data_IF_372283188860
#
_entry.id   IF_372283188860
#
_cell.length_a   1.000
_cell.length_b   1.000
_cell.length_c   1.000
_cell.angle_alpha   90.00
_cell.angle_beta   90.00
_cell.angle_gamma   90.00
#
_symmetry.space_group_name_H-M   'P 1'
#
loop_
_entity.id
_entity.type
_entity.pdbx_description
1 polymer ?
#
# COMPACT_ATOMS: atom_id res chain seq x y z
N UNK A 1 -12.46 2.41 -22.91
CA UNK A 1 -11.79 3.44 -21.67
C UNK A 1 -10.37 2.69 -20.60
N UNK A 2 -9.09 2.53 -21.16
CA UNK A 2 -8.73 1.55 -20.08
C UNK A 2 -8.90 1.96 -18.95
N UNK A 3 -8.98 0.86 -17.83
CA UNK A 3 -8.62 1.19 -16.14
C UNK A 3 -7.58 1.94 -15.39
N UNK A 4 -6.70 1.77 -16.70
CA UNK A 4 -4.86 2.75 -16.69
C UNK A 4 -5.23 4.17 -16.60
N UNK A 5 -6.07 4.90 -17.03
CA UNK A 5 -6.64 6.30 -16.71
C UNK A 5 -7.32 6.78 -15.29
N UNK A 6 -8.38 5.26 -15.20
CA UNK A 6 -8.80 5.93 -13.88
C UNK A 6 -7.79 5.72 -12.59
N UNK A 7 -7.23 4.95 -12.39
CA UNK A 7 -6.36 4.93 -10.99
C UNK A 7 -5.21 5.79 -11.36
N UNK A 8 -4.48 6.69 -12.26
CA UNK A 8 -3.71 7.35 -13.36
C UNK A 8 -4.72 8.90 -12.68
N UNK A 9 -5.97 8.93 -12.67
CA UNK A 9 -6.84 9.67 -12.51
C UNK A 9 -6.98 10.60 -10.82
N UNK A 10 -7.06 9.51 -10.08
CA UNK A 10 -7.64 8.78 -8.60
C UNK A 10 -6.06 8.93 -8.23
N UNK A 11 -4.83 8.64 -8.71
CA UNK A 11 -3.46 9.21 -8.58
C UNK A 11 -3.17 10.95 -8.23
N UNK A 12 -3.66 10.75 -9.89
CA UNK A 12 -3.09 12.55 -9.96
C UNK A 12 -4.16 13.54 -8.94
N UNK A 13 -5.19 12.75 -8.45
CA UNK A 13 -6.28 13.57 -7.99
C UNK A 13 -5.70 13.76 -6.40
N UNK A 14 -5.78 12.52 -5.73
CA UNK A 14 -4.67 12.71 -4.60
C UNK A 14 -3.42 13.21 -4.14
N UNK A 15 -2.61 13.48 -5.65
CA UNK A 15 -1.43 14.30 -5.10
C UNK A 15 -1.81 15.68 -5.50
N UNK A 16 -2.93 15.86 -5.98
CA UNK A 16 -3.09 17.38 -5.95
C UNK A 16 -4.07 17.93 -4.80
N UNK A 17 -4.17 17.36 -4.08
CA UNK A 17 -4.65 17.54 -2.41
C UNK A 17 -3.82 18.83 -2.07
N UNK A 18 -4.14 19.82 -1.31
CA UNK A 18 -3.63 20.95 -1.07
C UNK A 18 -2.62 20.14 0.42
N UNK A 19 -1.56 19.92 0.78
CA UNK A 19 -0.85 19.34 2.02
C UNK A 19 -0.42 18.22 1.94
N UNK A 20 -0.80 17.14 1.09
CA UNK A 20 -0.73 15.71 0.94
C UNK A 20 0.59 15.49 0.78
N UNK A 21 1.82 16.23 0.11
CA UNK A 21 2.72 16.34 0.12
C UNK A 21 3.73 16.54 0.96
N UNK A 22 3.34 17.23 2.23
CA UNK A 22 3.46 17.90 3.10
C UNK A 22 3.46 16.88 4.22
N UNK A 23 2.62 15.85 4.51
CA UNK A 23 2.35 14.86 4.88
C UNK A 23 2.60 13.68 4.73
N UNK A 24 3.51 13.01 5.31
CA UNK A 24 3.89 11.38 5.25
C UNK A 24 3.08 10.18 5.18
N UNK A 25 2.25 10.65 6.05
CA UNK A 25 0.93 10.00 6.33
C UNK A 25 -0.31 9.85 6.07
N UNK A 26 -0.36 10.64 5.37
CA UNK A 26 -1.59 11.07 4.78
C UNK A 26 -1.11 10.66 2.93
N UNK A 27 -0.19 11.02 2.42
CA UNK A 27 0.66 10.26 1.39
C UNK A 27 0.50 8.55 1.51
N UNK A 28 1.19 7.78 2.31
CA UNK A 28 1.03 6.61 2.77
C UNK A 28 -0.31 5.84 2.51
N UNK A 29 -1.53 6.77 2.97
CA UNK A 29 -3.01 6.27 3.42
C UNK A 29 -3.39 6.35 1.77
N UNK A 30 -2.98 7.22 1.00
CA UNK A 30 -3.31 7.25 -0.54
C UNK A 30 -3.00 6.21 -1.19
N UNK A 31 -1.92 6.01 -0.85
CA UNK A 31 -1.30 4.85 -1.74
C UNK A 31 -1.65 3.44 -1.35
N UNK A 32 -1.72 3.29 -0.01
CA UNK A 32 -2.53 1.93 0.58
C UNK A 32 -4.43 1.87 0.10
N UNK A 33 -4.59 3.06 -0.22
CA UNK A 33 -6.47 2.67 -1.11
C UNK A 33 -6.08 2.83 -1.95
N UNK A 34 -5.18 3.08 -2.82
CA UNK A 34 -5.35 3.00 -4.43
C UNK A 34 -4.89 0.93 -4.22
N UNK A 35 -3.55 0.94 -3.73
CA UNK A 35 -3.23 -0.53 -3.85
C UNK A 35 -4.59 -1.00 -3.75
N UNK A 36 -5.47 -1.30 -2.51
CA UNK A 36 -6.76 -1.58 -2.19
C UNK A 36 -7.68 -1.64 -3.51
N UNK A 37 -8.45 -0.50 -3.80
CA UNK A 37 -8.90 -0.28 -4.86
C UNK A 37 -8.23 -1.28 -6.37
N UNK A 38 -6.99 -1.29 -6.32
CA UNK A 38 -6.48 -1.90 -7.65
C UNK A 38 -6.71 -3.71 -7.32
N UNK A 39 -6.73 -3.99 -6.03
CA UNK A 39 -6.78 -5.44 -6.12
C UNK A 39 -7.97 -6.01 -5.89
N UNK A 40 -8.96 -4.97 -5.38
CA UNK A 40 -10.67 -5.07 -6.17
C UNK A 40 -10.87 -5.68 -7.43
N UNK A 41 -9.87 -4.66 -8.37
CA UNK A 41 -10.14 -4.93 -9.70
C UNK A 41 -9.10 -5.96 -10.50
N UNK A 42 -8.81 -6.82 -9.50
CA UNK A 42 -7.74 -8.46 -9.63
C UNK A 42 -6.33 -7.35 -10.78
N UNK A 43 -6.20 -6.42 -10.12
CA UNK A 43 -4.87 -5.66 -11.05
C UNK A 43 -3.56 -5.77 -9.82
N UNK A 44 -3.48 -7.02 -9.34
CA UNK A 44 -2.43 -7.65 -8.10
C UNK A 44 -0.95 -7.11 -8.90
N UNK A 45 0.04 -6.64 -9.56
CA UNK A 45 1.40 -6.35 -9.91
C UNK A 45 1.32 -4.62 -9.57
N UNK A 46 -0.08 -3.75 -9.39
CA UNK A 46 -0.56 -2.58 -9.67
C UNK A 46 -0.56 -2.35 -8.13
N UNK A 47 -1.51 -3.18 -7.39
CA UNK A 47 -1.97 -3.13 -5.95
C UNK A 47 -0.87 -3.52 -5.17
N UNK A 48 0.69 -4.03 -5.65
CA UNK A 48 2.04 -4.43 -5.14
C UNK A 48 2.71 -2.92 -4.85
N UNK A 49 2.53 -2.63 -6.01
CA UNK A 49 2.98 -1.03 -6.37
C UNK A 49 2.89 -0.32 -5.69
N UNK A 50 1.20 -0.13 -5.23
CA UNK A 50 1.07 0.89 -4.86
C UNK A 50 0.83 0.94 -3.29
N UNK A 51 0.88 -0.09 -2.66
CA UNK A 51 1.31 -0.66 -1.18
C UNK A 51 2.30 -0.17 -1.09
N UNK A 52 3.35 -1.17 -1.67
CA UNK A 52 5.35 -1.00 -1.45
C UNK A 52 5.31 0.87 -1.67
N UNK A 53 4.59 1.53 -2.18
CA UNK A 53 4.71 3.05 -2.30
C UNK A 53 4.84 3.45 -0.79
N UNK A 54 3.01 3.07 -0.23
CA UNK A 54 3.27 3.52 1.23
C UNK A 54 3.83 3.12 2.24
N UNK A 55 4.10 1.62 1.88
CA UNK A 55 5.28 1.00 2.79
C UNK A 55 6.41 1.53 2.90
N UNK A 56 6.99 1.99 2.00
CA UNK A 56 8.27 2.83 1.76
C UNK A 56 8.61 4.41 2.74
N UNK A 57 7.31 4.98 2.41
CA UNK A 57 7.39 5.98 2.65
C UNK A 57 6.99 6.24 4.12
N UNK A 58 5.90 5.11 4.72
CA UNK A 58 6.07 4.57 5.93
C UNK A 58 7.19 4.04 6.90
N UNK A 59 8.29 3.48 6.38
CA UNK A 59 9.26 3.33 6.82
C UNK A 59 10.43 4.00 6.80
N UNK A 60 10.14 4.92 5.89
CA UNK A 60 11.79 6.40 5.84
C UNK A 60 11.14 7.35 6.95
N UNK A 61 9.75 7.35 7.43
CA UNK A 61 9.19 8.73 8.39
C UNK A 61 8.26 8.35 9.19
N UNK A 62 8.21 7.09 9.78
CA UNK A 62 7.67 6.54 11.26
C UNK A 62 8.50 5.89 11.41
N UNK A 63 8.03 5.73 13.07
CA UNK A 63 8.98 5.01 14.22
C UNK A 63 8.71 3.34 13.26
N UNK A 64 9.60 2.21 13.20
CA UNK A 64 9.81 0.87 12.94
C UNK A 64 8.61 0.09 13.33
N UNK A 65 8.07 0.51 14.33
CA UNK A 65 6.84 0.02 14.88
C UNK A 65 5.52 0.95 14.66
N UNK A 66 5.60 1.61 14.09
CA UNK A 66 4.30 2.20 13.48
C UNK A 66 3.42 1.63 13.38
N UNK A 67 1.80 1.51 14.27
CA UNK A 67 0.97 0.50 14.15
C UNK A 67 0.24 1.06 12.35
N UNK A 68 0.75 2.12 11.96
CA UNK A 68 -0.14 2.03 10.64
C UNK A 68 0.71 1.24 9.41
N UNK A 69 1.68 0.47 9.31
CA UNK A 69 2.44 -0.73 8.61
C UNK A 69 1.76 -1.69 8.62
N UNK A 70 1.40 -2.06 9.89
CA UNK A 70 0.55 -3.25 9.89
C UNK A 70 -0.17 -3.80 9.02
N UNK A 71 -1.34 -2.83 8.93
CA UNK A 71 -2.58 -3.08 7.46
C UNK A 71 -2.17 -3.06 6.18
N UNK A 72 -0.84 -2.77 5.97
CA UNK A 72 -0.12 -2.01 4.57
C UNK A 72 0.68 -3.54 4.40
N UNK A 73 1.43 -3.96 5.10
CA UNK A 73 1.75 -5.22 5.33
C UNK A 73 1.24 -6.76 5.05
N UNK A 74 0.31 -6.53 5.73
CA UNK A 74 -1.04 -7.49 5.76
C UNK A 74 -1.47 -7.49 3.94
N UNK A 75 -1.73 -6.12 3.79
CA UNK A 75 -1.99 -5.90 2.30
C UNK A 75 -1.36 -6.49 1.22
N UNK A 76 0.14 -6.28 1.13
CA UNK A 76 1.06 -6.85 1.05
C UNK A 76 0.89 -8.46 0.46
N UNK A 77 0.87 -8.59 1.91
CA UNK A 77 0.63 -10.38 2.06
C UNK A 77 -0.27 -10.83 1.45
N UNK A 78 -1.48 -10.82 1.34
CA UNK A 78 -2.35 -10.96 0.66
C UNK A 78 -2.52 -11.41 -0.85
N UNK A 79 -1.63 -9.86 -1.73
CA UNK A 79 -1.57 -10.11 -3.03
C UNK A 79 -0.26 -10.71 -2.91
N UNK A 80 0.53 -10.90 -2.40
CA UNK A 80 1.86 -12.24 -2.12
C UNK A 80 0.93 -13.66 -2.64
N UNK A 81 0.22 -13.50 -1.69
CA UNK A 81 -0.69 -14.95 -1.38
C UNK A 81 -1.50 -15.46 -2.95
N UNK A 82 -2.23 -14.16 -2.92
CA UNK A 82 -2.56 -14.57 -4.38
C UNK A 82 -2.26 -14.52 -5.75
N UNK A 83 -0.87 -14.26 -5.74
CA UNK A 83 -0.06 -14.65 -6.49
C UNK A 83 0.86 -15.67 -6.39
N UNK A 84 0.60 -16.79 -5.78
CA UNK A 84 1.62 -18.26 -5.00
C UNK A 84 2.76 -18.05 -4.30
N UNK A 85 3.23 -16.66 -3.89
CA UNK A 85 4.61 -15.93 -3.47
C UNK A 85 4.32 -16.08 -2.03
N UNK A 86 4.06 -17.53 -1.44
CA UNK A 86 3.23 -17.75 -0.31
C UNK A 86 4.79 -17.64 0.44
N UNK A 87 6.30 -17.59 0.44
CA UNK A 87 7.35 -16.96 1.34
C UNK A 87 7.38 -15.47 1.81
N UNK A 88 6.57 -15.10 0.45
CA UNK A 88 6.77 -13.00 0.65
C UNK A 88 5.67 -12.81 1.74
N UNK A 89 4.53 -13.91 1.13
CA UNK A 89 3.03 -13.55 2.09
C UNK A 89 3.31 -13.49 3.45
N UNK A 90 3.95 -14.80 4.28
CA UNK A 90 4.59 -15.01 5.44
C UNK A 90 5.28 -14.42 5.87
N UNK A 91 6.46 -13.37 4.86
CA UNK A 91 6.80 -12.65 5.56
C UNK A 91 6.42 -11.40 5.82
N UNK A 92 5.19 -10.88 4.94
CA UNK A 92 4.51 -9.44 4.87
C UNK A 92 3.75 -10.22 6.52
N UNK A 93 2.98 -10.78 6.82
CA UNK A 93 2.12 -11.28 7.72
C UNK A 93 2.96 -11.28 9.42
N UNK A 94 3.94 -12.50 9.33
CA UNK A 94 5.07 -11.93 10.62
C UNK A 94 5.22 -10.74 10.91
N UNK A 95 6.02 -10.09 9.92
CA UNK A 95 6.21 -8.42 10.14
C UNK A 95 4.89 -7.40 10.84
N UNK A 96 3.97 -7.98 9.90
CA UNK A 96 2.67 -7.41 10.05
C UNK A 96 2.11 -7.38 11.20
N UNK A 97 2.44 -8.99 11.95
CA UNK A 97 2.28 -9.40 13.27
C UNK A 97 2.67 -8.88 14.94
N UNK A 98 4.18 -8.43 14.26
CA UNK A 98 5.50 -8.35 15.28
C UNK A 98 5.27 -6.62 15.87
N UNK A 99 3.96 -6.07 14.52
CA UNK A 99 3.95 -4.68 14.79
C UNK A 99 3.16 -4.36 15.68
N UNK A 100 1.43 -5.74 15.62
CA UNK A 100 0.25 -5.66 16.80
C UNK A 100 0.49 -5.95 17.95
N UNK A 101 2.04 -6.86 18.30
CA UNK A 101 2.22 -7.58 19.23
C UNK A 101 2.79 -6.08 20.51
#
# INVERSE_FOLDING_TARGET
MDNLDQSKQFYQIALQGPGVQDDPRTLAMIYNDLGFIASQYNFKERALRFYKAALSIGQERFPLQDAQLSPILNNIGEIYFALNDFDKAEECFQRALEIDL
#
